data_IF_012691936290
#
_entry.id   IF_012691936290
#
_cell.length_a   1.000
_cell.length_b   1.000
_cell.length_c   1.000
_cell.angle_alpha   90.00
_cell.angle_beta   90.00
_cell.angle_gamma   90.00
#
_symmetry.space_group_name_H-M   'P 1'
#
loop_
_entity.id
_entity.type
_entity.pdbx_description
1 polymer ?
#
# COMPACT_ATOMS: atom_id res chain seq x y z
N UNK A 1 -1.74 64.27 -0.20
CA UNK A 1 -2.38 63.00 0.17
C UNK A 1 -2.87 62.25 -0.84
N UNK A 2 -1.69 61.44 -1.30
CA UNK A 2 -1.85 60.21 -1.77
C UNK A 2 -2.60 58.79 -1.30
N UNK A 3 -3.49 58.71 -1.86
CA UNK A 3 -4.23 57.14 -0.55
C UNK A 3 -3.94 56.57 -1.93
N UNK A 4 -2.99 55.69 -1.87
CA UNK A 4 -2.79 54.23 -2.22
C UNK A 4 -3.32 52.95 -2.29
N UNK A 5 -4.18 52.61 -3.80
CA UNK A 5 -4.98 51.58 -3.32
C UNK A 5 -4.67 50.49 -2.44
N UNK A 6 -5.56 50.19 -1.61
CA UNK A 6 -5.50 49.00 -0.97
C UNK A 6 -5.45 47.29 -1.53
N UNK A 7 -4.15 46.89 -1.70
CA UNK A 7 -4.40 45.47 -2.42
C UNK A 7 -4.91 44.67 -1.91
N UNK A 8 -6.15 44.62 -3.20
CA UNK A 8 -7.41 43.63 -2.87
C UNK A 8 -6.72 41.80 -2.16
N UNK A 9 -7.98 40.87 -1.83
CA UNK A 9 -7.08 39.72 -1.32
C UNK A 9 -6.84 39.09 -2.17
N UNK A 10 -5.77 38.66 -2.10
CA UNK A 10 -5.03 37.34 -3.10
C UNK A 10 -5.60 36.23 -2.90
N UNK A 11 -6.29 36.16 -4.18
CA UNK A 11 -7.06 34.76 -4.07
C UNK A 11 -5.74 33.59 -4.46
N UNK A 12 -6.11 32.38 -3.15
CA UNK A 12 -5.14 32.09 -3.51
C UNK A 12 -5.94 30.78 -4.60
N UNK A 13 -5.17 30.92 -5.93
CA UNK A 13 -5.99 29.66 -6.99
C UNK A 13 -5.08 28.24 -6.54
N UNK A 14 -5.80 27.72 -5.84
CA UNK A 14 -5.08 26.64 -5.60
C UNK A 14 -5.69 25.45 -7.27
N UNK A 15 -4.99 25.22 -7.87
CA UNK A 15 -5.11 24.17 -8.95
C UNK A 15 -5.24 23.34 -8.72
N UNK A 16 -5.77 22.31 -8.68
CA UNK A 16 -6.03 21.23 -8.90
C UNK A 16 -5.03 20.13 -10.29
N UNK A 17 -4.23 19.54 -9.50
CA UNK A 17 -2.76 19.04 -10.35
C UNK A 17 -4.06 17.58 -10.75
N UNK A 18 -4.30 16.65 -9.98
CA UNK A 18 -4.59 15.42 -10.34
C UNK A 18 -5.59 15.09 -8.90
N UNK A 19 -6.12 13.99 -8.79
CA UNK A 19 -6.61 12.75 -8.40
C UNK A 19 -6.16 11.72 -8.58
N UNK A 20 -6.34 10.95 -7.20
CA UNK A 20 -6.24 9.41 -7.47
C UNK A 20 -7.49 8.56 -6.55
N UNK A 21 -7.83 7.88 -6.65
CA UNK A 21 -8.84 6.63 -5.54
C UNK A 21 -7.80 5.89 -4.42
N UNK A 22 -8.30 5.84 -3.75
CA UNK A 22 -7.36 5.18 -2.63
C UNK A 22 -8.65 3.82 -2.02
N UNK A 23 -8.42 2.67 -2.06
CA UNK A 23 -9.33 1.77 -1.27
C UNK A 23 -8.71 0.46 -0.45
N UNK A 24 -8.49 0.02 0.46
CA UNK A 24 -8.29 -0.53 1.59
C UNK A 24 -9.08 -1.65 2.04
N UNK A 25 -8.31 -2.50 2.86
CA UNK A 25 -9.27 -3.73 3.23
C UNK A 25 -10.80 -3.87 2.95
N UNK A 26 -10.80 -4.32 1.86
CA UNK A 26 -12.31 -4.89 1.31
C UNK A 26 -12.65 -5.96 2.05
N UNK A 27 -11.65 -7.23 2.27
CA UNK A 27 -11.93 -8.30 2.57
C UNK A 27 -13.09 -8.57 2.52
N UNK A 28 -13.42 -9.23 1.35
CA UNK A 28 -14.94 -9.76 0.96
C UNK A 28 -14.33 -11.11 1.34
N UNK A 29 -16.11 -11.56 1.60
CA UNK A 29 -16.39 -13.06 1.81
C UNK A 29 -18.04 -13.12 2.10
N UNK A 30 -18.41 -14.26 1.35
CA UNK A 30 -19.45 -14.36 0.92
C UNK A 30 -20.22 -15.01 2.85
N UNK A 31 -19.88 -14.75 3.57
CA UNK A 31 -20.37 -14.82 4.79
C UNK A 31 -20.73 -13.68 5.79
N UNK A 32 -21.61 -14.20 7.18
CA UNK A 32 -22.42 -13.15 7.74
C UNK A 32 -21.60 -12.23 8.72
N UNK A 33 -21.65 -10.99 9.14
CA UNK A 33 -20.92 -10.29 9.84
C UNK A 33 -19.96 -10.96 10.73
N UNK A 34 -19.11 -10.68 11.23
CA UNK A 34 -18.04 -11.43 11.95
C UNK A 34 -17.31 -9.94 12.70
N UNK A 35 -16.45 -10.44 13.51
CA UNK A 35 -15.43 -9.82 14.17
C UNK A 35 -13.76 -9.68 13.74
N UNK A 36 -13.15 -8.75 13.93
CA UNK A 36 -11.47 -9.53 14.02
C UNK A 36 -11.11 -10.20 14.96
N UNK A 37 -9.72 -10.68 14.87
CA UNK A 37 -9.31 -11.27 15.67
C UNK A 37 -9.65 -11.44 17.34
N UNK A 38 -9.39 -9.86 17.76
CA UNK A 38 -9.40 -9.53 18.95
C UNK A 38 -10.85 -9.03 19.33
N UNK A 39 -11.99 -9.51 18.81
CA UNK A 39 -13.51 -9.43 18.84
C UNK A 39 -14.11 -8.13 19.13
N UNK A 40 -13.03 -7.18 19.31
CA UNK A 40 -13.78 -5.69 19.35
C UNK A 40 -13.93 -4.58 18.24
N UNK A 41 -14.05 -5.43 16.92
CA UNK A 41 -14.74 -4.52 15.60
C UNK A 41 -14.90 -5.40 14.85
N UNK A 42 -16.31 -5.24 14.35
CA UNK A 42 -17.33 -5.57 13.65
C UNK A 42 -16.61 -5.49 11.78
N UNK A 43 -16.55 -6.95 11.59
CA UNK A 43 -16.18 -6.73 9.94
C UNK A 43 -17.64 -7.63 9.08
N UNK A 44 -18.01 -6.57 8.25
CA UNK A 44 -19.21 -6.67 7.45
C UNK A 44 -18.69 -7.19 5.98
N UNK A 45 -18.39 -8.33 6.42
CA UNK A 45 -18.09 -9.35 4.38
C UNK A 45 -18.58 -8.95 3.06
N UNK A 46 -19.84 -9.26 3.72
CA UNK A 46 -21.02 -8.80 2.17
C UNK A 46 -20.91 -7.52 1.87
N UNK A 47 -20.96 -6.97 2.47
CA UNK A 47 -21.52 -5.44 2.63
C UNK A 47 -20.19 -4.67 1.88
N UNK A 48 -19.39 -5.40 2.07
CA UNK A 48 -17.82 -4.34 1.26
C UNK A 48 -17.71 -4.46 -0.25
N UNK A 49 -18.40 -5.41 -0.51
CA UNK A 49 -18.44 -5.52 -1.80
C UNK A 49 -19.98 -4.47 -2.20
N UNK A 50 -20.42 -3.97 -1.33
CA UNK A 50 -21.31 -2.57 -2.12
C UNK A 50 -20.60 -1.51 -1.34
N UNK A 51 -19.53 -1.60 -1.05
CA UNK A 51 -19.03 -0.17 -0.47
C UNK A 51 -18.18 0.22 -1.90
N UNK A 52 -17.11 -1.23 -2.20
CA UNK A 52 -16.73 -0.60 -3.74
C UNK A 52 -17.20 -0.40 -4.43
N UNK A 53 -18.44 -1.02 -5.06
CA UNK A 53 -19.09 -0.64 -5.84
C UNK A 53 -19.63 0.75 -5.78
N UNK A 54 -19.95 1.10 -4.51
CA UNK A 54 -20.18 2.41 -4.59
C UNK A 54 -18.90 3.75 -4.44
N UNK A 55 -17.85 3.23 -4.24
CA UNK A 55 -16.30 3.75 -4.38
C UNK A 55 -16.62 3.92 -6.01
N UNK A 56 -16.52 2.52 -6.76
CA UNK A 56 -16.45 2.94 -8.23
C UNK A 56 -17.39 3.34 -8.72
N UNK A 57 -18.58 3.92 -8.45
CA UNK A 57 -19.83 4.54 -9.31
C UNK A 57 -19.38 5.78 -8.89
N UNK A 58 -18.61 6.33 -7.56
CA UNK A 58 -18.34 7.69 -7.42
C UNK A 58 -17.16 8.62 -7.97
N UNK A 59 -16.04 7.46 -8.25
CA UNK A 59 -15.13 7.97 -8.62
C UNK A 59 -15.74 8.14 -10.69
N UNK A 60 -15.89 7.12 -11.02
CA UNK A 60 -16.38 7.13 -11.98
C UNK A 60 -17.58 8.14 -12.67
N UNK A 61 -18.16 9.12 -11.44
CA UNK A 61 -19.29 10.17 -11.66
C UNK A 61 -18.22 11.66 -11.52
N UNK A 62 -16.77 11.66 -10.94
CA UNK A 62 -16.33 13.04 -10.66
C UNK A 62 -15.83 13.43 -11.99
N UNK A 63 -16.16 14.91 -11.47
CA UNK A 63 -16.36 15.69 -12.71
C UNK A 63 -14.98 15.84 -13.30
N UNK A 64 -13.69 15.60 -12.09
CA UNK A 64 -12.07 15.60 -12.32
C UNK A 64 -11.75 13.87 -12.23
N UNK A 65 -11.92 13.16 -12.95
CA UNK A 65 -11.78 11.28 -12.84
C UNK A 65 -10.31 11.46 -12.49
N UNK A 66 -10.35 10.49 -11.15
CA UNK A 66 -8.94 10.09 -10.66
C UNK A 66 -8.23 9.63 -12.02
N UNK A 67 -6.80 9.57 -11.96
CA UNK A 67 -6.03 9.23 -12.78
C UNK A 67 -5.48 7.58 -12.50
N UNK A 68 -5.80 6.82 -11.80
CA UNK A 68 -5.71 5.17 -10.87
C UNK A 68 -6.45 5.82 -9.69
N UNK A 69 -6.80 3.87 -9.37
CA UNK A 69 -6.87 3.89 -7.73
C UNK A 69 -6.14 2.84 -6.98
N UNK A 70 -5.47 2.93 -6.57
CA UNK A 70 -4.89 2.22 -5.23
C UNK A 70 -5.52 1.31 -4.30
N UNK A 71 -5.27 0.18 -4.78
CA UNK A 71 -6.31 -0.70 -3.54
C UNK A 71 -4.84 -1.51 -2.46
N UNK A 72 -5.09 -1.40 -1.36
CA UNK A 72 -4.09 -1.40 -0.42
C UNK A 72 -4.17 -2.80 0.01
N UNK A 73 -3.83 -3.27 -0.83
CA UNK A 73 -4.25 -5.17 -0.11
C UNK A 73 -5.68 -5.56 0.66
N UNK A 74 -5.56 -6.97 1.20
CA UNK A 74 -6.64 -7.53 1.49
C UNK A 74 -7.99 -7.46 1.00
N UNK A 75 -7.94 -7.49 -0.55
CA UNK A 75 -8.92 -7.30 -0.95
C UNK A 75 -10.43 -8.52 -0.90
N UNK A 76 -10.01 -9.79 -0.56
CA UNK A 76 -10.76 -10.84 0.06
C UNK A 76 -10.37 -11.00 1.13
N UNK A 77 -11.24 -11.66 2.12
CA UNK A 77 -10.89 -12.30 3.37
C UNK A 77 -10.13 -13.82 3.34
N UNK A 78 -9.49 -14.20 4.40
CA UNK A 78 -8.90 -15.46 4.79
C UNK A 78 -9.46 -16.69 5.11
N UNK A 79 -10.77 -15.79 5.76
CA UNK A 79 -12.03 -17.10 6.18
C UNK A 79 -12.04 -17.41 4.25
N UNK A 80 -11.88 -16.84 3.07
CA UNK A 80 -12.33 -17.72 1.97
C UNK A 80 -11.70 -18.85 1.53
N UNK A 81 -10.45 -18.78 2.52
CA UNK A 81 -9.39 -20.48 1.79
C UNK A 81 -10.18 -20.95 3.22
N UNK A 82 -10.09 -20.96 4.31
CA UNK A 82 -11.31 -21.90 5.11
C UNK A 82 -12.39 -22.24 4.64
N UNK A 83 -13.20 -22.05 3.76
CA UNK A 83 -14.53 -22.54 2.70
C UNK A 83 -13.91 -22.58 1.38
N UNK A 84 -12.76 -22.71 1.37
CA UNK A 84 -12.25 -23.03 -0.13
C UNK A 84 -13.42 -22.40 -1.26
N UNK A 85 -13.75 -21.00 -0.77
CA UNK A 85 -13.87 -19.75 -1.94
C UNK A 85 -13.08 -18.88 -2.36
N UNK A 86 -12.01 -19.23 -2.47
CA UNK A 86 -11.00 -17.98 -2.73
C UNK A 86 -11.10 -17.27 -4.04
N UNK A 87 -11.52 -18.13 -4.95
CA UNK A 87 -11.12 -17.98 -6.48
C UNK A 87 -12.40 -16.97 -6.57
N UNK A 88 -13.46 -17.92 -5.97
CA UNK A 88 -14.98 -17.36 -6.69
C UNK A 88 -15.26 -16.18 -5.78
N UNK A 89 -14.49 -15.44 -4.55
CA UNK A 89 -14.00 -14.43 -3.87
C UNK A 89 -13.50 -13.45 -4.52
N UNK A 90 -12.03 -13.51 -4.86
CA UNK A 90 -11.64 -12.63 -6.19
C UNK A 90 -12.23 -12.41 -7.13
N UNK A 91 -12.52 -13.88 -7.81
CA UNK A 91 -13.85 -13.56 -9.31
C UNK A 91 -15.07 -12.03 -9.04
N UNK A 92 -15.49 -12.20 -7.92
CA UNK A 92 -16.74 -11.26 -7.31
C UNK A 92 -16.09 -9.83 -7.04
N UNK A 93 -15.25 -9.70 -6.73
CA UNK A 93 -14.52 -8.60 -6.38
C UNK A 93 -13.82 -8.18 -7.89
N UNK A 94 -12.94 -8.59 -8.67
CA UNK A 94 -12.39 -8.41 -9.59
C UNK A 94 -13.67 -7.97 -10.65
N UNK A 95 -14.53 -8.45 -10.67
CA UNK A 95 -16.23 -8.25 -11.70
C UNK A 95 -16.34 -6.70 -11.03
N UNK A 96 -16.42 -6.30 -10.05
CA UNK A 96 -17.09 -4.90 -9.52
C UNK A 96 -15.66 -4.33 -10.09
N UNK A 97 -14.36 -4.24 -9.73
CA UNK A 97 -13.32 -3.35 -10.39
C UNK A 97 -13.42 -3.40 -11.94
N UNK A 98 -13.54 -4.42 -12.69
CA UNK A 98 -13.56 -4.44 -14.30
C UNK A 98 -14.96 -2.95 -14.44
N UNK A 99 -15.94 -3.09 -13.65
CA UNK A 99 -16.81 -1.53 -14.10
C UNK A 99 -16.09 0.06 -14.17
N UNK A 100 -14.74 0.13 -13.30
CA UNK A 100 -14.17 1.35 -13.17
C UNK A 100 -13.27 1.69 -13.78
N UNK A 101 -13.53 3.14 -14.63
CA UNK A 101 -13.09 3.26 -15.79
C UNK A 101 -11.21 3.44 -16.15
N UNK A 102 -10.52 3.60 -15.37
CA UNK A 102 -8.75 4.00 -14.45
C UNK A 102 -8.41 2.66 -13.95
N UNK A 103 -7.60 2.67 -14.59
CA UNK A 103 -6.32 1.49 -13.71
C UNK A 103 -6.35 1.48 -12.26
N UNK A 104 -6.12 0.12 -11.90
CA UNK A 104 -5.73 -0.18 -10.55
C UNK A 104 -4.64 -0.97 -10.33
N UNK A 105 -4.21 -0.30 -9.59
CA UNK A 105 -2.85 -0.69 -8.49
C UNK A 105 -3.31 -1.66 -7.37
N UNK A 106 -2.63 -2.96 -7.27
CA UNK A 106 -3.10 -3.24 -6.24
C UNK A 106 -1.86 -3.94 -5.43
N UNK A 107 -1.82 -3.51 -4.31
CA UNK A 107 -1.03 -4.31 -3.03
C UNK A 107 -1.46 -5.45 -2.76
N UNK A 108 -0.67 -6.48 -2.35
CA UNK A 108 -0.67 -7.40 -1.24
C UNK A 108 -0.53 -7.77 0.11
N UNK A 109 -1.54 -8.01 0.55
CA UNK A 109 -1.40 -7.85 2.16
C UNK A 109 -1.51 -9.23 2.81
N UNK A 110 -1.22 -9.67 4.21
CA UNK A 110 -1.55 -10.72 4.78
C UNK A 110 -3.03 -11.84 4.41
N UNK A 111 -3.80 -11.17 3.75
CA UNK A 111 -4.99 -12.02 3.44
C UNK A 111 -4.96 -12.37 2.14
N UNK A 112 -4.25 -12.14 1.15
CA UNK A 112 -3.77 -12.44 -0.31
C UNK A 112 -2.88 -13.56 0.11
N UNK A 113 -1.94 -14.08 0.77
CA UNK A 113 -0.91 -14.98 1.14
C UNK A 113 -2.26 -16.16 2.10
N UNK A 114 -2.66 -15.61 3.20
CA UNK A 114 -3.83 -16.28 3.40
C UNK A 114 -4.93 -17.13 2.23
N UNK A 115 -4.91 -17.02 1.46
CA UNK A 115 -5.98 -17.22 0.23
C UNK A 115 -4.80 -18.24 -0.94
N UNK A 116 -3.73 -17.21 -1.12
CA UNK A 116 -3.11 -17.47 -2.35
C UNK A 116 -1.80 -17.79 -2.17
N UNK A 117 -0.79 -18.72 -3.04
CA UNK A 117 0.18 -18.50 -3.27
C UNK A 117 0.95 -17.37 -3.80
N UNK A 118 2.41 -16.68 -3.65
CA UNK A 118 2.87 -15.80 -4.31
C UNK A 118 2.87 -16.34 -6.00
N UNK A 119 3.01 -17.51 -6.37
CA UNK A 119 3.28 -17.95 -8.08
C UNK A 119 1.34 -18.08 -8.25
N UNK A 120 0.56 -18.02 -7.80
CA UNK A 120 -0.59 -18.00 -7.97
C UNK A 120 -1.10 -16.48 -8.23
N UNK A 121 -0.43 -15.52 -7.00
CA UNK A 121 -0.97 -14.20 -7.26
C UNK A 121 -0.05 -13.46 -8.35
N UNK A 122 1.05 -14.09 -8.89
CA UNK A 122 1.86 -13.41 -9.98
C UNK A 122 1.29 -13.89 -10.84
N UNK A 123 0.60 -14.57 -11.48
CA UNK A 123 -0.35 -15.04 -12.24
C UNK A 123 -1.96 -14.37 -12.40
N UNK A 124 -2.70 -13.88 -11.41
CA UNK A 124 -3.60 -13.43 -11.05
C UNK A 124 -3.38 -12.02 -11.49
N UNK A 125 -5.12 -11.71 -11.64
CA UNK A 125 -5.29 -10.52 -11.78
C UNK A 125 -4.93 -9.27 -10.76
N UNK A 126 -4.51 -9.81 -9.82
CA UNK A 126 -4.04 -8.85 -8.57
C UNK A 126 -2.58 -8.51 -8.98
N UNK A 127 -1.74 -8.90 -10.23
CA UNK A 127 -0.91 -9.06 -10.35
C UNK A 127 -0.86 -7.41 -11.65
N UNK A 128 -0.49 -6.47 -11.13
CA UNK A 128 -0.88 -5.14 -11.35
C UNK A 128 0.92 -4.67 -11.96
N UNK A 129 1.85 -5.32 -11.97
CA UNK A 129 3.32 -5.11 -12.22
C UNK A 129 3.29 -4.55 -13.65
N UNK A 130 2.64 -5.05 -14.48
CA UNK A 130 2.33 -4.84 -15.90
C UNK A 130 2.51 -3.23 -16.20
N UNK A 131 1.83 -2.40 -14.88
CA UNK A 131 1.19 -0.42 -15.17
C UNK A 131 3.17 -0.02 -14.44
N UNK A 132 3.36 -0.65 -14.26
CA UNK A 132 5.02 -0.12 -13.95
C UNK A 132 5.71 0.51 -14.92
N UNK A 133 6.33 2.00 -14.85
CA UNK A 133 7.23 2.65 -15.66
C UNK A 133 8.51 2.05 -15.69
N UNK A 134 9.27 2.25 -16.49
CA UNK A 134 10.93 1.86 -16.74
C UNK A 134 11.49 3.05 -16.78
N UNK A 135 12.75 3.69 -16.16
CA UNK A 135 13.58 4.79 -16.25
C UNK A 135 14.94 4.47 -17.03
N UNK A 136 14.69 4.85 -18.49
CA UNK A 136 15.88 4.99 -19.45
C UNK A 136 16.86 5.10 -18.62
N UNK A 137 18.08 4.15 -18.76
CA UNK A 137 19.15 4.38 -18.52
C UNK A 137 19.63 4.31 -17.04
N UNK A 138 18.58 3.95 -16.50
CA UNK A 138 18.96 3.57 -15.06
C UNK A 138 18.62 2.06 -14.36
N UNK A 139 19.12 0.75 -14.98
CA UNK A 139 18.64 -0.81 -14.79
C UNK A 139 18.79 -1.02 -13.05
N UNK A 140 18.99 0.31 -12.22
CA UNK A 140 19.22 0.06 -10.81
C UNK A 140 17.94 0.00 -10.17
N UNK A 141 16.80 0.78 -10.96
CA UNK A 141 15.40 1.38 -10.69
C UNK A 141 14.51 -0.03 -11.50
N UNK A 142 14.76 -0.90 -12.03
CA UNK A 142 14.15 -1.85 -11.94
C UNK A 142 13.91 -3.32 -10.92
N UNK A 143 12.84 -3.80 -10.72
CA UNK A 143 12.69 -4.07 -9.27
C UNK A 143 12.75 -5.33 -9.61
N UNK A 144 13.95 -6.42 -8.35
CA UNK A 144 14.07 -7.70 -8.66
C UNK A 144 12.91 -8.68 -8.76
N UNK A 145 12.97 -9.93 -9.47
CA UNK A 145 11.90 -10.71 -9.71
C UNK A 145 11.66 -11.51 -8.08
N UNK A 146 12.39 -11.28 -7.17
CA UNK A 146 12.13 -11.88 -5.72
C UNK A 146 10.94 -11.30 -4.90
N UNK A 147 10.21 -10.08 -4.86
CA UNK A 147 9.60 -9.07 -4.62
C UNK A 147 8.58 -8.81 -5.27
N UNK A 148 7.05 -8.17 -4.76
CA UNK A 148 6.41 -7.45 -5.74
C UNK A 148 6.02 -6.38 -5.34
N UNK A 149 7.30 -5.42 -6.02
CA UNK A 149 7.33 -4.28 -6.32
C UNK A 149 7.41 -3.14 -7.47
N UNK A 150 6.98 -2.39 -7.28
CA UNK A 150 7.56 -1.69 -8.77
C UNK A 150 7.29 -0.11 -8.37
N UNK A 151 7.41 0.93 -9.69
CA UNK A 151 7.23 1.79 -9.20
C UNK A 151 6.21 2.52 -10.51
N UNK A 152 5.61 3.84 -10.79
CA UNK A 152 4.97 4.55 -12.10
C UNK A 152 4.69 5.95 -11.69
N UNK A 153 4.41 6.71 -12.94
CA UNK A 153 4.00 8.20 -12.80
C UNK A 153 3.09 8.38 -13.61
N UNK A 154 2.19 8.61 -12.81
CA UNK A 154 0.69 9.00 -13.11
C UNK A 154 0.48 10.31 -13.51
N UNK A 155 1.35 11.01 -13.30
CA UNK A 155 1.36 12.65 -13.09
C UNK A 155 2.77 13.57 -13.16
N UNK A 156 3.23 14.36 -13.97
CA UNK A 156 4.34 15.12 -14.22
C UNK A 156 4.79 15.14 -13.14
N UNK A 157 6.16 15.06 -12.91
CA UNK A 157 6.56 15.10 -11.16
C UNK A 157 6.10 14.59 -10.19
N UNK A 158 5.55 13.16 -10.40
CA UNK A 158 4.93 12.76 -10.09
C UNK A 158 5.34 10.85 -9.35
N UNK A 159 6.17 10.52 -8.85
CA UNK A 159 6.05 9.24 -8.67
C UNK A 159 5.32 8.27 -7.79
N UNK A 160 4.82 6.76 -8.54
CA UNK A 160 4.17 6.68 -6.55
C UNK A 160 5.14 4.70 -6.99
N UNK A 161 4.77 4.63 -6.04
CA UNK A 161 6.15 3.09 -5.47
C UNK A 161 5.01 2.30 -4.52
N UNK A 162 4.82 1.07 -5.20
CA UNK A 162 4.34 -0.15 -4.29
C UNK A 162 5.64 -0.95 -3.83
N UNK A 163 4.97 -1.45 -2.40
CA UNK A 163 6.13 -2.40 -1.98
C UNK A 163 5.18 -3.06 -1.28
N UNK A 164 6.63 -4.70 -1.41
CA UNK A 164 6.06 -5.57 -0.80
C UNK A 164 6.15 -5.75 0.56
N UNK A 165 4.92 -5.65 1.09
CA UNK A 165 5.17 -5.66 3.13
C UNK A 165 5.33 -7.25 3.26
N UNK A 166 5.53 -7.97 2.32
CA UNK A 166 5.59 -9.35 2.93
C UNK A 166 6.57 -10.61 2.29
N UNK A 167 7.66 -9.77 1.83
CA UNK A 167 8.41 -10.04 1.08
C UNK A 167 9.24 -10.73 2.15
N UNK A 168 10.21 -10.04 3.67
CA UNK A 168 10.17 -10.75 4.79
C UNK A 168 9.04 -11.08 5.53
N UNK A 169 8.91 -12.18 5.21
CA UNK A 169 7.31 -13.30 6.06
C UNK A 169 7.17 -14.29 6.43
N UNK A 170 6.54 -14.87 7.53
CA UNK A 170 6.02 -16.38 7.39
C UNK A 170 5.10 -16.57 6.64
N UNK A 171 4.50 -15.77 6.01
CA UNK A 171 3.03 -15.53 4.81
C UNK A 171 3.62 -15.61 3.50
N UNK A 172 3.18 -16.15 2.29
CA UNK A 172 3.61 -16.23 1.21
C UNK A 172 5.12 -16.71 0.82
N UNK A 173 6.06 -16.76 1.63
CA UNK A 173 7.29 -17.25 1.28
C UNK A 173 7.15 -19.32 2.23
N UNK A 174 8.28 -19.88 0.29
CA UNK A 174 7.77 -20.92 0.83
C UNK A 174 8.69 -21.36 2.23
N UNK A 175 7.92 -22.33 2.73
CA UNK A 175 8.49 -23.03 4.44
C UNK A 175 9.96 -23.47 4.21
N UNK A 176 10.37 -24.12 3.19
CA UNK A 176 11.74 -24.69 2.97
C UNK A 176 12.77 -24.32 2.59
N UNK A 177 12.61 -22.80 2.28
CA UNK A 177 13.39 -21.47 1.85
C UNK A 177 14.31 -21.27 3.04
N UNK A 178 15.73 -20.74 2.93
CA UNK A 178 16.35 -20.13 3.96
C UNK A 178 15.61 -18.99 4.82
N UNK A 179 14.82 -18.12 3.40
CA UNK A 179 14.11 -17.11 3.94
C UNK A 179 13.21 -17.10 4.84
N UNK A 180 12.00 -18.07 4.73
CA UNK A 180 11.33 -18.36 5.85
C UNK A 180 11.58 -18.70 6.80
N UNK A 181 12.88 -19.33 7.14
CA UNK A 181 13.70 -20.10 8.51
C UNK A 181 13.77 -18.47 9.25
N UNK A 182 14.66 -17.91 8.45
CA UNK A 182 14.99 -16.50 9.06
C UNK A 182 14.19 -15.77 9.31
N UNK A 183 13.01 -15.45 8.87
CA UNK A 183 11.59 -14.67 9.47
C UNK A 183 11.09 -14.99 10.94
N UNK A 184 10.48 -16.59 10.56
CA UNK A 184 10.32 -17.14 11.74
C UNK A 184 11.08 -17.20 12.74
N UNK A 185 12.50 -17.44 12.65
CA UNK A 185 13.30 -17.07 13.89
C UNK A 185 13.11 -15.70 14.43
N UNK A 186 13.43 -14.68 13.67
CA UNK A 186 13.18 -13.67 14.08
C UNK A 186 11.64 -12.91 14.92
N UNK A 187 11.03 -13.57 13.93
CA UNK A 187 9.24 -13.48 14.73
C UNK A 187 9.43 -14.23 15.98
N UNK A 188 9.61 -15.44 16.06
CA UNK A 188 10.10 -16.09 17.45
C UNK A 188 11.20 -15.38 18.40
N UNK A 189 12.17 -14.94 18.32
CA UNK A 189 12.64 -14.05 19.10
C UNK A 189 12.12 -13.01 19.97
N UNK A 190 11.12 -12.21 18.87
CA UNK A 190 10.33 -10.92 19.50
C UNK A 190 8.81 -11.74 19.94
N UNK A 191 8.58 -12.42 19.81
CA UNK A 191 7.07 -13.11 19.83
C UNK A 191 7.37 -14.35 20.70
N UNK A 192 7.29 -14.50 21.78
CA UNK A 192 6.88 -16.17 22.60
C UNK A 192 5.53 -16.52 23.22
N UNK A 193 4.74 -15.77 22.17
CA UNK A 193 3.43 -16.22 22.29
C UNK A 193 2.74 -17.69 21.55
N UNK A 194 2.90 -18.61 21.94
CA UNK A 194 2.28 -19.75 21.44
C UNK A 194 1.17 -19.19 20.25
N UNK A 195 0.49 -18.42 20.28
CA UNK A 195 -0.41 -17.99 19.18
C UNK A 195 0.27 -16.54 19.05
N UNK A 196 1.36 -16.85 17.37
CA UNK A 196 2.02 -15.60 17.37
C UNK A 196 1.27 -14.42 16.34
N UNK A 197 0.24 -14.77 16.37
CA UNK A 197 -1.36 -13.30 15.35
C UNK A 197 -1.11 -12.55 17.31
N UNK A 198 -0.92 -13.15 18.54
CA UNK A 198 -1.06 -11.99 19.59
C UNK A 198 0.26 -10.95 19.88
N UNK A 199 -0.04 -9.65 19.75
CA UNK A 199 0.47 -8.85 20.07
C UNK A 199 0.61 -8.96 21.90
N UNK A 200 -0.33 -9.40 22.33
CA UNK A 200 -0.48 -8.99 23.77
C UNK A 200 0.81 -9.58 24.81
N UNK A 201 1.25 -8.75 25.52
CA UNK A 201 2.56 -8.81 26.13
C UNK A 201 3.66 -8.45 25.27
N UNK A 202 3.81 -8.12 24.45
CA UNK A 202 5.24 -7.97 23.41
C UNK A 202 5.65 -6.19 23.93
N UNK A 203 7.01 -6.24 24.08
CA UNK A 203 7.40 -4.82 24.05
C UNK A 203 6.97 -4.20 22.34
N UNK A 204 7.57 -5.24 21.29
CA UNK A 204 7.71 -4.67 20.10
C UNK A 204 6.16 -5.34 19.59
N UNK A 205 5.04 -5.20 19.30
CA UNK A 205 3.78 -5.58 19.08
C UNK A 205 3.50 -5.87 17.53
N UNK A 206 4.41 -5.12 16.69
CA UNK A 206 4.81 -5.65 15.44
C UNK A 206 4.79 -6.53 14.99
N UNK A 207 6.02 -7.46 15.88
CA UNK A 207 6.04 -8.54 15.56
C UNK A 207 5.27 -9.94 15.91
N UNK A 208 4.26 -10.08 14.69
CA UNK A 208 3.18 -10.89 14.70
C UNK A 208 3.12 -11.57 13.19
N UNK A 209 2.48 -12.47 13.57
CA UNK A 209 2.69 -13.22 12.31
C UNK A 209 1.87 -12.88 10.71
N UNK A 210 0.85 -12.06 11.51
CA UNK A 210 0.05 -11.22 10.13
C UNK A 210 0.75 -10.41 9.52
N UNK A 211 2.25 -9.60 10.17
CA UNK A 211 2.95 -8.73 9.57
C UNK A 211 3.99 -9.12 8.41
N UNK A 212 4.91 -8.58 8.48
CA UNK A 212 5.89 -8.74 7.51
C UNK A 212 7.17 -7.43 7.39
N UNK A 213 8.12 -7.75 6.79
CA UNK A 213 8.97 -6.49 6.62
C UNK A 213 9.40 -6.46 5.12
N UNK A 214 10.51 -5.70 4.77
CA UNK A 214 11.19 -5.32 3.45
C UNK A 214 12.33 -6.03 3.55
N UNK A 215 12.64 -6.77 2.79
CA UNK A 215 14.41 -7.69 2.25
C UNK A 215 14.99 -6.23 2.34
N UNK A 216 16.71 -6.15 2.69
CA UNK A 216 17.73 -5.27 1.96
C UNK A 216 17.83 -5.00 0.61
N UNK A 217 17.26 -6.40 -0.04
CA UNK A 217 17.70 -6.23 -1.61
C UNK A 217 15.95 -5.15 -2.15
N UNK A 218 15.03 -5.21 -1.19
CA UNK A 218 13.90 -4.15 -2.27
C UNK A 218 13.94 -2.47 -1.22
N UNK A 219 14.59 -2.67 0.09
CA UNK A 219 15.45 -1.51 0.13
C UNK A 219 16.37 -0.69 -0.57
N UNK A 220 17.28 -1.63 -0.57
CA UNK A 220 18.45 -0.85 -1.60
C UNK A 220 17.62 -0.03 -3.06
N UNK A 221 16.84 -0.88 -3.90
CA UNK A 221 15.93 -0.74 -4.72
C UNK A 221 15.15 0.13 -4.71
N UNK A 222 14.77 0.46 -3.62
CA UNK A 222 13.36 1.85 -2.84
C UNK A 222 14.82 2.52 -3.52
N UNK A 223 15.40 2.84 -2.25
CA UNK A 223 16.96 4.08 -2.41
C UNK A 223 17.01 4.22 -3.63
N UNK A 224 17.49 4.01 -4.46
CA UNK A 224 17.76 4.09 -5.87
C UNK A 224 16.58 4.67 -6.57
N UNK A 225 15.71 4.53 -6.43
CA UNK A 225 14.09 4.76 -7.19
C UNK A 225 14.29 6.28 -6.70
N UNK A 226 13.92 6.30 -5.33
CA UNK A 226 13.96 7.59 -4.53
C UNK A 226 15.40 8.64 -4.95
N UNK A 227 16.38 8.09 -4.91
CA UNK A 227 17.66 8.81 -5.65
C UNK A 227 17.89 9.66 -6.49
N UNK A 228 16.37 8.40 -7.35
CA UNK A 228 16.42 9.23 -8.76
C UNK A 228 15.57 10.41 -8.87
N UNK A 229 14.60 10.39 -8.05
CA UNK A 229 13.26 10.87 -7.52
C UNK A 229 13.41 12.05 -7.56
N UNK A 230 14.45 12.10 -6.38
CA UNK A 230 15.19 13.56 -5.70
C UNK A 230 15.99 14.57 -6.78
N UNK A 231 17.10 13.65 -7.85
CA UNK A 231 17.61 14.09 -8.91
C UNK A 231 16.76 14.85 -9.65
N UNK A 232 15.72 14.35 -9.79
CA UNK A 232 14.75 15.14 -11.08
C UNK A 232 13.45 15.93 -10.29
N UNK A 233 13.63 16.43 -9.35
CA UNK A 233 12.65 16.70 -8.16
C UNK A 233 10.98 16.59 -8.07
N UNK A 234 11.11 15.28 -8.14
CA UNK A 234 9.90 14.63 -8.47
C UNK A 234 9.15 14.56 -6.76
N UNK A 235 7.60 14.46 -6.46
CA UNK A 235 6.99 14.01 -5.65
C UNK A 235 6.95 12.58 -5.75
N UNK A 236 6.82 12.23 -4.56
CA UNK A 236 6.90 10.57 -4.55
C UNK A 236 5.67 10.45 -3.30
N UNK A 237 4.65 9.07 -4.05
CA UNK A 237 3.94 8.35 -2.70
C UNK A 237 4.20 6.89 -2.78
N UNK A 238 4.47 7.06 -1.54
CA UNK A 238 4.55 5.43 -1.44
C UNK A 238 3.42 4.73 -1.01
N UNK A 239 2.55 3.78 -1.60
CA UNK A 239 1.47 2.89 -1.01
C UNK A 239 2.17 1.18 -0.64
N UNK A 240 2.03 1.05 0.54
CA UNK A 240 2.44 0.35 1.34
C UNK A 240 0.85 -0.87 2.51
N UNK A 241 1.28 -1.98 2.36
CA UNK A 241 -0.10 -2.20 3.78
C UNK A 241 0.67 -3.69 3.93
N UNK A 242 0.56 -3.78 5.70
CA UNK A 242 -0.13 -2.92 6.48
C UNK A 242 1.36 -1.76 7.00
N UNK A 243 1.08 -0.57 6.98
CA UNK A 243 1.81 0.47 7.31
C UNK A 243 1.58 0.32 9.49
N UNK A 244 1.97 0.54 10.67
CA UNK A 244 2.39 1.22 11.29
C UNK A 244 2.97 2.04 11.64
N UNK A 245 2.57 3.15 11.99
CA UNK A 245 3.49 4.65 12.33
C UNK A 245 4.88 4.85 12.88
N UNK A 246 5.02 3.04 13.18
CA UNK A 246 6.47 3.38 13.94
C UNK A 246 6.75 1.83 13.14
N UNK A 247 7.64 2.19 11.90
CA UNK A 247 8.04 0.98 11.19
C UNK A 247 9.32 1.10 11.64
N UNK A 248 9.53 0.08 12.64
CA UNK A 248 11.06 -0.41 12.73
C UNK A 248 10.81 -1.20 11.17
N UNK A 249 11.25 -0.71 10.67
CA UNK A 249 11.86 -1.41 9.28
C UNK A 249 12.50 -2.01 9.94
N UNK A 250 12.56 -3.36 9.64
CA UNK A 250 12.96 -5.09 9.88
C UNK A 250 14.20 -4.76 9.20
N UNK A 251 14.90 -3.45 9.65
CA UNK A 251 16.60 -3.83 8.97
C UNK A 251 17.40 -4.39 10.14
N UNK A 252 17.98 -5.45 9.88
CA UNK A 252 18.75 -6.13 10.89
C UNK A 252 19.66 -5.41 11.81
N UNK A 253 19.57 -6.04 12.75
CA UNK A 253 20.70 -5.79 14.09
C UNK A 253 21.99 -5.67 13.67
N UNK A 254 22.39 -4.83 13.23
CA UNK A 254 23.54 -4.27 11.93
C UNK A 254 23.94 -3.10 11.86
N UNK A 255 22.93 -2.21 11.32
CA UNK A 255 22.83 -0.87 10.66
C UNK A 255 21.75 -0.15 11.14
N UNK A 256 22.12 0.66 12.55
CA UNK A 256 22.04 2.15 12.49
C UNK A 256 20.16 2.39 12.85
N UNK A 257 19.64 2.65 13.96
CA UNK A 257 18.89 4.15 14.32
C UNK A 257 19.46 4.97 13.16
N UNK A 258 18.88 5.47 12.01
CA UNK A 258 19.08 6.15 11.53
C UNK A 258 17.59 7.02 11.80
N UNK A 259 17.03 8.04 12.13
CA UNK A 259 16.04 8.49 11.82
C UNK A 259 16.51 9.36 10.88
N UNK A 260 15.42 9.23 9.57
CA UNK A 260 15.47 9.63 8.23
C UNK A 260 15.90 10.91 8.22
N UNK A 261 16.91 11.30 7.77
CA UNK A 261 17.57 12.36 7.57
C UNK A 261 17.08 12.73 5.67
N UNK A 262 15.67 13.01 5.90
CA UNK A 262 15.88 13.91 4.42
C UNK A 262 16.03 15.24 4.34
N UNK A 263 17.75 14.88 4.08
CA UNK A 263 18.49 16.24 3.53
C UNK A 263 18.30 16.11 2.21
N UNK A 264 17.32 16.36 1.34
CA UNK A 264 16.66 16.65 -0.03
C UNK A 264 15.00 17.34 0.01
N UNK A 265 14.60 18.05 -0.64
CA UNK A 265 13.81 18.75 -0.97
C UNK A 265 12.20 17.70 -1.53
N UNK A 266 12.44 16.70 -1.27
CA UNK A 266 11.28 15.70 -1.75
C UNK A 266 10.06 15.34 -0.61
N UNK A 267 8.83 15.84 -0.93
CA UNK A 267 8.18 15.59 -0.47
C UNK A 267 7.37 13.91 -0.42
N UNK A 268 7.42 13.26 0.83
CA UNK A 268 7.15 11.98 0.78
C UNK A 268 6.18 11.74 1.63
N UNK A 269 4.76 10.79 0.65
CA UNK A 269 3.54 11.02 1.17
C UNK A 269 3.23 9.17 0.73
N UNK A 270 3.02 8.92 2.10
CA UNK A 270 2.81 6.99 2.85
C UNK A 270 1.58 6.91 2.77
N UNK A 271 0.85 6.42 1.99
CA UNK A 271 -0.91 5.82 1.76
C UNK A 271 -0.71 4.64 2.33
N UNK A 272 -1.52 4.37 3.46
CA UNK A 272 -1.52 3.10 4.17
C UNK A 272 -2.51 2.98 4.61
N UNK A 273 -3.07 1.77 5.16
CA UNK A 273 -4.66 1.75 5.86
C UNK A 273 -4.44 -0.13 7.05
N UNK A 274 -4.89 0.61 8.66
CA UNK A 274 -5.00 0.11 9.47
C UNK A 274 -5.53 -1.21 9.03
N UNK A 275 -5.21 -2.24 9.34
CA UNK A 275 -5.55 -3.45 9.28
C UNK A 275 -7.01 -4.18 9.01
N UNK A 276 -7.42 -3.27 9.98
CA UNK A 276 -9.29 -3.69 10.90
C UNK A 276 -10.13 -2.71 9.85
N UNK A 277 -10.21 -1.78 9.16
CA UNK A 277 -10.79 -0.97 8.86
C UNK A 277 -11.16 -0.80 7.02
N UNK A 278 -11.60 -1.08 6.88
CA UNK A 278 -12.24 -0.41 4.96
C UNK A 278 -11.91 0.92 4.84
N UNK A 279 -11.06 0.81 4.17
CA UNK A 279 -11.16 2.87 4.11
C UNK A 279 -11.29 3.04 2.12
N UNK A 280 -12.37 4.12 2.09
CA UNK A 280 -12.04 4.71 0.87
C UNK A 280 -12.12 6.03 0.59
N UNK A 281 -11.18 6.93 -0.07
CA UNK A 281 -10.39 8.12 0.35
C UNK A 281 -10.47 8.56 -1.52
N UNK A 282 -10.83 9.21 -1.60
CA UNK A 282 -10.01 10.46 -3.22
C UNK A 282 -9.36 11.29 -2.78
N UNK A 283 -7.45 10.81 -2.95
CA UNK A 283 -6.71 11.91 -2.99
C UNK A 283 -6.57 13.24 -3.68
N UNK A 284 -6.62 14.19 -3.24
CA UNK A 284 -6.62 15.41 -4.12
C UNK A 284 -4.99 16.40 -3.93
N UNK A 285 -4.47 16.77 -4.97
CA UNK A 285 -3.14 17.02 -4.54
C UNK A 285 -3.71 18.37 -5.31
N UNK A 286 -3.13 19.40 -5.19
CA UNK A 286 -3.04 20.64 -5.22
C UNK A 286 -1.87 21.20 -5.09
N UNK A 287 -1.89 22.07 -6.17
CA UNK A 287 -0.85 23.52 -6.24
C UNK A 287 -0.88 24.54 -5.28
N UNK A 288 0.16 24.79 -4.41
CA UNK A 288 -0.52 26.15 -3.89
C UNK A 288 1.01 26.86 -4.02
N UNK A 289 0.47 27.80 -4.53
CA UNK A 289 1.27 28.90 -4.99
C UNK A 289 1.31 29.71 -3.91
N UNK A 290 3.05 29.59 -2.96
CA UNK A 290 2.94 30.46 -2.19
C UNK A 290 3.82 32.13 -2.66
N UNK A 291 3.01 32.99 -3.13
CA UNK A 291 4.10 34.53 -3.58
C UNK A 291 4.86 34.96 -2.97
N UNK A 292 6.32 34.60 -2.54
CA UNK A 292 7.32 35.40 -1.74
C UNK A 292 6.99 36.60 -2.27
N UNK A 293 6.49 37.68 -1.65
CA UNK A 293 6.97 38.74 -1.56
C UNK A 293 7.86 39.20 -1.20
#
# INVERSE_FOLDING_TARGET
MDDKPEPGPLSESSELLFSFGVIADIQYADLEDGYNFQGNRRRYYRHSLLHLQGAIEHWNKESSTPCCVLQLGDVIDGYNAQYRASEKALERVMTTFQTLKVPVHHTWGNHEFYNFSRDYLTHSKLNSKFLQDQIAHHPETVPSENYYAYHFVPFPKFRFILLDAYDMSVLGVDQSSPKYQQCLKMLKEHNPNAELNSPQGLSEPQFVQFNGGFSQEQLNWLNEVLTFSDKNQEKVVIAIFPFSPRPTVCAWPGITETPWPSFGLTSVWCVSSPATLTMVATLRIRLVFTTST
#
